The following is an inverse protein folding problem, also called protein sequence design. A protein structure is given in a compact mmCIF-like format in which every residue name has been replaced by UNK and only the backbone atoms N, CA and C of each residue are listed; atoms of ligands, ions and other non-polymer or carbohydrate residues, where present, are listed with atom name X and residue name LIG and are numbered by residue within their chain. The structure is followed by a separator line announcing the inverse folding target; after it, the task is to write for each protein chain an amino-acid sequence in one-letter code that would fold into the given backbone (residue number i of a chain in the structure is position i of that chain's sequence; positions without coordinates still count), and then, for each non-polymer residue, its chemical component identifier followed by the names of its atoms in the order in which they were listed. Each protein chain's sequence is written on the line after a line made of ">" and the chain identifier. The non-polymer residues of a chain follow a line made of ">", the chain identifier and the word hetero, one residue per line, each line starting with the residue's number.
data_IF_794469244059
#
_entry.id   IF_794469244059
#
_cell.length_a   1.000
_cell.length_b   1.000
_cell.length_c   1.000
_cell.angle_alpha   90.00
_cell.angle_beta   90.00
_cell.angle_gamma   90.00
#
_symmetry.space_group_name_H-M   'P 1'
#
loop_
_entity.id
_entity.type
_entity.pdbx_description
1 polymer ?
#
# COMPACT_ATOMS: atom_id res chain seq x y z
N UNK A 1 -11.45 -34.97 22.29
CA UNK A 1 -12.50 -34.44 20.96
C UNK A 1 -12.82 -33.43 20.65
N UNK A 2 -13.24 -32.62 21.73
CA UNK A 2 -14.02 -31.20 22.19
C UNK A 2 -13.14 -30.23 21.86
N UNK A 3 -12.01 -30.44 22.46
CA UNK A 3 -10.80 -29.37 22.48
C UNK A 3 -10.19 -29.20 21.22
N UNK A 4 -9.86 -30.36 20.63
CA UNK A 4 -9.69 -30.21 18.95
C UNK A 4 -10.82 -29.51 18.08
N UNK A 5 -12.01 -29.93 18.18
CA UNK A 5 -13.07 -28.84 17.26
C UNK A 5 -13.17 -27.56 17.98
N UNK A 6 -12.83 -26.88 19.11
CA UNK A 6 -12.34 -25.14 19.34
C UNK A 6 -11.62 -24.96 19.14
N UNK A 7 -10.47 -25.79 19.09
CA UNK A 7 -9.13 -25.50 18.86
C UNK A 7 -9.47 -25.27 16.78
N UNK A 8 -10.15 -25.94 16.45
CA UNK A 8 -10.24 -25.81 14.84
C UNK A 8 -11.25 -24.47 14.20
N UNK A 9 -12.55 -24.64 15.25
CA UNK A 9 -13.24 -23.53 14.92
C UNK A 9 -12.58 -22.26 15.44
N UNK A 10 -11.66 -22.17 16.60
CA UNK A 10 -11.54 -20.70 16.94
C UNK A 10 -10.45 -20.74 15.61
N UNK A 11 -9.32 -21.59 15.10
CA UNK A 11 -8.82 -21.47 14.04
C UNK A 11 -8.81 -21.03 12.83
N UNK A 12 -10.21 -21.34 12.04
CA UNK A 12 -10.94 -21.01 11.22
C UNK A 12 -11.48 -19.94 11.37
N UNK A 13 -12.06 -19.07 12.95
CA UNK A 13 -12.52 -17.87 12.99
C UNK A 13 -11.75 -16.91 12.93
N UNK A 14 -10.12 -17.35 13.57
CA UNK A 14 -9.15 -16.24 13.25
C UNK A 14 -8.25 -15.88 11.80
N UNK A 15 -8.79 -17.43 10.91
CA UNK A 15 -8.05 -17.24 9.81
C UNK A 15 -9.06 -16.27 8.81
N UNK A 16 -10.70 -16.34 9.33
CA UNK A 16 -11.71 -15.52 8.39
C UNK A 16 -11.34 -13.77 8.70
N UNK A 17 -11.29 -13.68 9.80
CA UNK A 17 -10.67 -12.33 9.68
C UNK A 17 -9.77 -11.57 9.48
N UNK A 18 -7.98 -12.62 9.77
CA UNK A 18 -7.17 -12.25 8.76
C UNK A 18 -7.43 -11.87 7.69
N UNK A 19 -7.97 -12.64 6.55
CA UNK A 19 -8.62 -12.92 5.64
C UNK A 19 -8.77 -11.22 5.40
N UNK A 20 -9.81 -11.02 5.64
CA UNK A 20 -11.21 -10.17 5.60
C UNK A 20 -10.29 -8.63 5.78
N UNK A 21 -9.02 -8.47 6.92
CA UNK A 21 -8.60 -7.33 7.35
C UNK A 21 -7.25 -7.56 5.66
N UNK A 22 -6.46 -7.79 5.64
CA UNK A 22 -6.07 -8.32 4.41
C UNK A 22 -6.66 -7.63 3.15
N UNK A 23 -7.74 -8.35 2.98
CA UNK A 23 -8.88 -7.51 1.88
C UNK A 23 -9.22 -5.90 2.02
N UNK A 24 -9.20 -5.59 3.08
CA UNK A 24 -9.35 -4.47 3.31
C UNK A 24 -8.14 -3.37 3.44
N UNK A 25 -7.07 -3.79 4.04
CA UNK A 25 -6.13 -3.35 3.80
C UNK A 25 -5.26 -2.88 2.46
N UNK A 26 -5.67 -4.25 1.52
CA UNK A 26 -5.18 -4.62 0.00
C UNK A 26 -6.35 -3.51 -0.64
N UNK A 27 -7.69 -3.66 -0.72
CA UNK A 27 -8.27 -2.94 -1.65
C UNK A 27 -8.47 -1.49 -1.03
N UNK A 28 -8.82 -0.77 -0.13
CA UNK A 28 -8.73 0.38 0.89
C UNK A 28 -7.46 1.44 0.73
N UNK A 29 -6.53 0.28 1.09
CA UNK A 29 -5.42 1.12 1.34
C UNK A 29 -4.66 1.54 -0.05
N UNK A 30 -4.56 1.12 -0.79
CA UNK A 30 -4.36 1.32 -2.36
C UNK A 30 -4.68 2.68 -2.77
N UNK A 31 -5.75 3.36 -1.93
CA UNK A 31 -6.10 4.44 -2.39
C UNK A 31 -5.89 5.60 -2.07
N UNK A 32 -4.85 5.29 -0.48
CA UNK A 32 -4.11 6.25 0.54
C UNK A 32 -2.56 6.15 0.04
N UNK A 33 -2.15 5.30 -0.87
CA UNK A 33 -1.16 5.04 -1.23
C UNK A 33 -0.33 6.67 -2.31
N UNK A 34 0.34 7.65 -1.92
CA UNK A 34 0.97 8.74 -2.42
C UNK A 34 1.16 8.46 -3.86
N UNK A 35 1.80 7.18 -4.10
CA UNK A 35 2.50 6.81 -5.35
C UNK A 35 1.04 6.08 -6.44
N UNK A 36 0.09 5.75 -6.08
CA UNK A 36 -1.02 5.22 -6.56
C UNK A 36 -1.58 7.08 -7.09
N UNK A 37 -1.73 7.39 -6.20
CA UNK A 37 -2.53 9.12 -6.62
C UNK A 37 -1.59 9.84 -7.71
N UNK A 38 -0.53 9.45 -7.87
CA UNK A 38 0.83 9.87 -8.61
C UNK A 38 0.21 9.34 -10.23
N UNK A 39 -0.06 9.13 -10.15
CA UNK A 39 -0.78 8.34 -11.70
C UNK A 39 -1.64 8.71 -12.28
N UNK A 40 -2.84 9.20 -11.59
CA UNK A 40 -3.68 9.90 -11.80
C UNK A 40 -3.75 11.03 -12.61
N UNK A 41 -2.27 12.06 -12.06
CA UNK A 41 -1.64 13.03 -12.76
C UNK A 41 -1.26 13.02 -14.14
N UNK A 42 -0.63 12.30 -14.85
CA UNK A 42 -0.58 11.35 -15.86
C UNK A 42 -1.46 10.89 -16.86
N UNK A 43 -2.63 11.70 -16.59
CA UNK A 43 -3.85 10.91 -17.59
C UNK A 43 -3.98 12.51 -18.46
N UNK A 44 -3.99 12.17 -19.91
CA UNK A 44 -3.97 12.86 -21.21
C UNK A 44 -5.55 13.54 -20.97
N UNK A 45 -6.61 12.70 -20.89
CA UNK A 45 -7.54 12.73 -21.31
C UNK A 45 -8.86 11.93 -20.30
N UNK A 46 -9.92 12.01 -20.54
CA UNK A 46 -11.29 11.35 -19.60
C UNK A 46 -11.67 9.86 -20.53
N UNK A 47 -11.33 10.45 -21.71
CA UNK A 47 -11.87 8.81 -22.06
C UNK A 47 -10.78 7.76 -22.28
N UNK A 48 -9.76 8.29 -21.59
CA UNK A 48 -7.90 7.37 -21.35
C UNK A 48 -8.53 6.70 -20.09
N UNK A 49 -9.42 7.58 -18.91
CA UNK A 49 -9.64 6.90 -17.69
C UNK A 49 -10.66 5.56 -17.83
N UNK A 50 -11.91 5.89 -18.60
CA UNK A 50 -12.77 4.55 -18.98
C UNK A 50 -12.18 3.67 -19.06
N UNK A 51 -11.50 3.75 -20.83
CA UNK A 51 -10.46 2.39 -21.13
C UNK A 51 -9.42 1.89 -20.29
N UNK A 52 -9.15 2.71 -19.33
CA UNK A 52 -7.89 2.81 -18.27
C UNK A 52 -8.42 1.54 -17.16
N UNK A 53 -9.74 2.08 -16.73
CA UNK A 53 -10.08 1.23 -15.91
C UNK A 53 -10.84 0.02 -16.23
N UNK A 54 -11.30 -0.33 -17.62
CA UNK A 54 -11.43 -1.98 -18.01
C UNK A 54 -10.37 -2.74 -18.18
N UNK A 55 -9.40 -2.11 -18.58
CA UNK A 55 -7.81 -2.49 -19.11
C UNK A 55 -7.85 -3.34 -17.79
N UNK A 56 -7.30 -2.43 -16.78
CA UNK A 56 -6.78 -2.69 -15.86
C UNK A 56 -7.61 -3.45 -14.50
N UNK A 57 -9.05 -3.20 -14.69
CA UNK A 57 -9.68 -4.38 -13.65
C UNK A 57 -10.10 -5.74 -14.40
N UNK A 58 -9.55 -6.11 -15.70
CA UNK A 58 -9.47 -6.91 -16.25
C UNK A 58 -8.25 -7.60 -16.19
N UNK A 59 -7.24 -6.89 -15.99
CA UNK A 59 -5.85 -6.97 -15.65
C UNK A 59 -5.69 -7.59 -14.54
N UNK A 60 -6.42 -6.83 -13.11
CA UNK A 60 -6.24 -7.18 -11.90
C UNK A 60 -7.30 -8.88 -11.84
N UNK A 61 -8.28 -9.10 -12.57
CA UNK A 61 -8.80 -10.28 -12.27
C UNK A 61 -8.01 -11.64 -12.49
N UNK A 62 -7.41 -11.23 -13.78
CA UNK A 62 -6.63 -12.01 -14.17
C UNK A 62 -5.46 -12.49 -13.50
N UNK A 63 -4.39 -11.85 -12.82
CA UNK A 63 -3.70 -11.70 -12.03
C UNK A 63 -3.46 -12.35 -11.01
N UNK A 64 -4.96 -11.27 -10.48
CA UNK A 64 -5.47 -12.32 -8.46
C UNK A 64 -6.11 -12.97 -8.89
N UNK A 65 -6.87 -13.44 -10.16
CA UNK A 65 -7.97 -14.68 -9.81
C UNK A 65 -6.39 -15.96 -10.28
N UNK A 66 -5.61 -15.50 -10.96
CA UNK A 66 -4.37 -16.37 -11.15
C UNK A 66 -3.72 -17.02 -10.04
N UNK A 67 -2.91 -15.82 -9.18
CA UNK A 67 -2.10 -16.23 -8.54
C UNK A 67 -2.91 -16.94 -7.05
N UNK A 68 -4.49 -16.49 -6.77
CA UNK A 68 -5.53 -17.09 -5.80
C UNK A 68 -5.40 -18.64 -6.25
N UNK A 69 -5.20 -19.13 -7.13
CA UNK A 69 -5.49 -20.05 -8.25
C UNK A 69 -4.53 -20.92 -7.77
N UNK A 70 -3.11 -20.44 -8.13
CA UNK A 70 -2.34 -21.41 -7.90
C UNK A 70 -1.77 -21.64 -6.62
N UNK A 71 -2.28 -20.70 -5.93
CA UNK A 71 -1.79 -20.86 -4.47
C UNK A 71 -2.74 -22.13 -3.65
N UNK A 72 -3.84 -22.27 -4.38
CA UNK A 72 -4.96 -23.16 -4.05
C UNK A 72 -4.04 -24.41 -4.25
N UNK A 73 -3.33 -24.82 -5.44
CA UNK A 73 -2.22 -26.13 -5.41
C UNK A 73 -1.22 -26.25 -4.40
N UNK A 74 -0.97 -25.48 -3.25
CA UNK A 74 -0.13 -25.48 -2.33
C UNK A 74 -0.81 -27.29 -1.51
N UNK A 75 -2.12 -26.89 -1.23
CA UNK A 75 -2.61 -27.89 -0.42
C UNK A 75 -2.18 -29.44 -1.13
N UNK A 76 -1.68 -29.39 -2.00
CA UNK A 76 -1.83 -30.64 -2.84
C UNK A 76 0.50 -30.88 -2.53
N UNK A 77 0.81 -30.14 -2.18
CA UNK A 77 2.13 -30.05 -1.37
C UNK A 77 2.19 -29.88 0.06
N UNK A 78 1.11 -30.08 0.42
CA UNK A 78 0.90 -30.17 2.39
C UNK A 78 1.83 -31.04 3.16
N UNK A 79 2.01 -32.10 2.72
CA UNK A 79 3.18 -33.31 2.85
C UNK A 79 4.55 -32.76 2.98
N UNK A 80 5.26 -31.76 2.18
CA UNK A 80 6.09 -31.37 1.60
C UNK A 80 6.71 -30.10 2.19
N UNK A 81 5.84 -29.39 2.73
CA UNK A 81 5.99 -27.80 3.47
C UNK A 81 5.55 -27.79 4.86
N UNK A 82 6.86 -27.57 5.91
CA UNK A 82 6.53 -27.08 7.03
C UNK A 82 6.73 -26.02 7.14
N UNK A 83 5.33 -25.56 7.48
CA UNK A 83 4.76 -23.85 7.47
C UNK A 83 5.55 -23.20 8.55
N UNK A 84 5.22 -24.64 10.03
CA UNK A 84 6.11 -24.49 11.39
C UNK A 84 7.53 -24.24 11.19
N UNK A 85 8.14 -24.52 10.60
CA UNK A 85 9.90 -24.61 10.10
C UNK A 85 10.27 -23.27 9.63
N UNK A 86 9.53 -23.44 8.25
CA UNK A 86 9.89 -22.66 7.63
C UNK A 86 8.99 -21.27 7.07
N UNK A 87 7.97 -21.35 7.65
CA UNK A 87 7.33 -19.84 7.58
C UNK A 87 6.35 -20.32 6.73
N UNK A 88 5.00 -19.45 6.05
CA UNK A 88 4.22 -19.26 4.91
C UNK A 88 4.60 -19.01 3.43
N UNK A 89 6.20 -18.16 4.04
CA UNK A 89 6.77 -17.57 2.12
C UNK A 89 7.99 -19.32 1.94
N UNK A 90 7.51 -20.21 2.34
CA UNK A 90 8.19 -21.56 2.00
C UNK A 90 7.35 -22.13 1.09
N UNK A 91 6.26 -21.55 1.08
CA UNK A 91 5.00 -22.76 0.21
C UNK A 91 5.14 -22.50 -1.20
N UNK A 92 5.44 -21.17 -2.30
CA UNK A 92 5.80 -20.90 -3.08
C UNK A 92 7.08 -21.56 -3.78
N UNK A 93 8.26 -21.72 -3.10
CA UNK A 93 9.32 -22.21 -3.64
C UNK A 93 9.54 -23.87 -3.33
N UNK A 94 8.80 -24.04 -2.43
CA UNK A 94 8.89 -25.55 -2.52
C UNK A 94 7.63 -26.65 -3.39
N UNK A 95 6.71 -25.37 -4.17
CA UNK A 95 5.89 -25.63 -4.79
C UNK A 95 7.04 -26.09 -6.59
N UNK A 96 7.44 -24.63 -6.52
CA UNK A 96 8.39 -24.53 -7.69
C UNK A 96 9.41 -25.59 -7.84
N UNK A 97 10.22 -26.29 -7.12
CA UNK A 97 11.44 -27.50 -6.60
C UNK A 97 10.50 -28.78 -7.25
N UNK A 98 9.19 -28.71 -7.72
CA UNK A 98 9.22 -29.65 -8.37
C UNK A 98 8.81 -29.87 -9.47
N UNK A 99 9.47 -29.04 -10.36
CA UNK A 99 9.15 -27.93 -11.45
C UNK A 99 11.14 -29.11 -12.28
N UNK A 100 10.75 -28.85 -13.61
CA UNK A 100 12.32 -28.87 -14.41
C UNK A 100 12.73 -27.72 -13.93
N UNK A 101 14.32 -28.04 -13.86
CA UNK A 101 15.66 -26.83 -13.58
C UNK A 101 15.33 -25.45 -14.37
N UNK A 102 15.21 -26.35 -15.84
CA UNK A 102 15.00 -25.34 -16.53
C UNK A 102 13.30 -23.97 -16.52
N UNK A 103 12.42 -24.37 -16.50
CA UNK A 103 11.36 -24.12 -15.52
C UNK A 103 11.63 -23.04 -14.54
N UNK A 104 12.55 -23.52 -13.35
CA UNK A 104 12.83 -23.01 -11.88
C UNK A 104 13.57 -21.80 -12.27
N UNK A 105 14.54 -22.07 -13.54
CA UNK A 105 15.62 -20.79 -13.74
C UNK A 105 14.53 -19.99 -14.60
N UNK A 106 13.67 -20.00 -15.37
CA UNK A 106 12.89 -19.02 -16.33
C UNK A 106 12.00 -18.40 -14.85
N UNK A 107 11.47 -19.02 -14.21
CA UNK A 107 10.71 -18.57 -12.98
C UNK A 107 11.38 -17.10 -12.00
N UNK A 108 12.02 -17.79 -11.77
CA UNK A 108 13.29 -17.18 -10.92
C UNK A 108 14.19 -15.70 -11.67
N UNK A 109 14.15 -15.86 -13.12
CA UNK A 109 14.69 -14.82 -13.68
C UNK A 109 13.06 -13.86 -13.75
N UNK A 110 11.90 -14.09 -14.06
CA UNK A 110 10.90 -13.54 -13.81
C UNK A 110 10.65 -12.23 -12.90
N UNK A 111 10.28 -13.54 -11.28
CA UNK A 111 10.72 -12.39 -10.21
C UNK A 111 11.41 -12.06 -9.53
N UNK A 112 12.76 -11.81 -10.23
CA UNK A 112 14.10 -10.93 -10.32
C UNK A 112 13.54 -9.70 -10.92
N UNK A 113 13.11 -10.00 -12.06
CA UNK A 113 13.06 -8.57 -13.36
C UNK A 113 11.67 -7.78 -12.69
N UNK A 114 10.94 -8.95 -12.10
CA UNK A 114 9.60 -7.95 -11.95
C UNK A 114 9.94 -7.25 -10.03
N UNK A 115 10.59 -8.12 -9.61
CA UNK A 115 11.15 -7.29 -8.25
C UNK A 115 12.32 -5.97 -8.23
N UNK A 116 13.31 -6.22 -9.45
CA UNK A 116 13.85 -5.18 -9.87
C UNK A 116 13.20 -3.93 -10.29
N UNK A 117 12.65 -4.04 -11.18
CA UNK A 117 12.09 -3.21 -11.98
C UNK A 117 10.93 -1.72 -10.54
N UNK A 118 10.50 -3.30 -9.73
CA UNK A 118 9.16 -2.47 -8.85
C UNK A 118 10.27 -1.62 -7.82
N UNK A 119 11.47 -2.17 -7.34
CA UNK A 119 12.52 -1.54 -6.53
C UNK A 119 13.19 -0.26 -6.76
N UNK A 120 13.40 -0.34 -8.28
CA UNK A 120 13.87 1.17 -8.28
C UNK A 120 13.17 1.97 -8.93
N UNK A 121 11.71 1.72 -9.43
CA UNK A 121 10.88 3.05 -9.22
C UNK A 121 10.79 3.35 -7.77
N UNK A 122 10.04 2.72 -7.14
CA UNK A 122 10.08 2.91 -5.50
C UNK A 122 11.43 3.79 -5.22
N UNK A 123 12.44 3.39 -5.41
CA UNK A 123 13.52 4.13 -4.64
C UNK A 123 13.89 5.41 -5.49
N UNK A 124 13.30 5.68 -6.56
CA UNK A 124 14.05 6.80 -7.23
C UNK A 124 12.81 7.59 -7.05
N UNK A 125 11.65 7.07 -6.64
CA UNK A 125 10.16 8.37 -6.55
C UNK A 125 10.70 8.72 -4.78
N UNK A 126 11.07 7.67 -3.99
CA UNK A 126 11.39 7.80 -2.31
C UNK A 126 12.67 9.09 -2.40
N UNK A 127 13.54 8.77 -3.52
CA UNK A 127 14.88 9.41 -3.27
C UNK A 127 14.58 10.99 -3.77
N UNK A 128 13.57 10.76 -5.02
CA UNK A 128 13.25 12.33 -5.54
C UNK A 128 12.84 13.09 -4.83
N UNK A 129 11.32 12.95 -3.76
CA UNK A 129 10.83 13.34 -2.73
C UNK A 129 11.63 13.88 -1.72
N UNK A 130 12.31 12.96 -1.37
CA UNK A 130 13.34 13.35 0.22
C UNK A 130 14.14 14.41 -0.73
N UNK A 131 14.58 14.13 -1.64
CA UNK A 131 15.59 15.33 -2.61
C UNK A 131 15.02 17.28 -2.73
N UNK A 132 13.81 16.71 -3.54
CA UNK A 132 13.05 17.53 -4.21
C UNK A 132 12.20 18.63 -3.07
N UNK A 133 11.15 17.49 -2.78
CA UNK A 133 10.23 17.99 -2.16
C UNK A 133 10.45 18.29 -0.29
N UNK A 134 10.99 17.90 0.41
CA UNK A 134 12.29 17.92 1.89
C UNK A 134 13.22 18.48 1.50
N UNK A 135 14.24 18.21 0.97
CA UNK A 135 15.94 19.03 0.94
C UNK A 135 15.64 20.06 0.13
N UNK A 136 15.25 20.39 -0.64
CA UNK A 136 15.30 21.88 -1.43
C UNK A 136 14.36 22.16 -1.42
N UNK A 137 13.34 22.34 -0.64
CA UNK A 137 12.13 23.30 -0.52
C UNK A 137 12.16 24.10 1.35
N UNK A 138 12.84 23.35 1.78
CA UNK A 138 12.90 23.62 3.47
C UNK A 138 14.56 23.67 3.91
N UNK A 139 15.34 23.27 3.40
CA UNK A 139 16.73 23.34 3.95
C UNK A 139 17.87 24.49 2.61
N UNK A 140 17.33 24.08 1.79
CA UNK A 140 18.05 24.09 0.00
C UNK A 140 17.49 24.86 -1.03
N UNK A 141 17.09 26.28 -0.51
CA UNK A 141 16.12 26.74 -1.33
C UNK A 141 16.74 26.78 -2.90
N UNK A 142 18.28 26.76 -3.17
CA UNK A 142 18.81 27.01 -4.16
C UNK A 142 19.49 26.14 -4.89
N UNK A 143 18.91 25.32 -4.69
CA UNK A 143 19.76 23.85 -5.21
C UNK A 143 19.77 24.00 -7.03
N UNK A 144 21.33 23.37 -7.34
CA UNK A 144 21.38 23.51 -8.77
C UNK A 144 20.75 22.09 -9.32
N UNK A 145 20.43 22.00 -10.61
CA UNK A 145 20.07 20.82 -10.93
C UNK A 145 20.84 19.32 -11.13
N UNK A 146 22.01 20.18 -10.90
CA UNK A 146 23.02 18.94 -10.94
C UNK A 146 23.43 18.56 -9.73
N UNK A 147 23.17 19.27 -8.58
CA UNK A 147 23.69 19.52 -7.05
C UNK A 147 22.35 18.42 -6.69
N UNK A 148 20.81 18.33 -7.29
CA UNK A 148 19.78 17.62 -7.05
C UNK A 148 20.07 15.80 -7.56
N UNK A 149 20.50 15.96 -8.96
CA UNK A 149 20.58 14.47 -9.41
C UNK A 149 21.68 14.08 -8.43
N UNK A 150 22.81 14.67 -7.94
CA UNK A 150 23.87 13.75 -7.05
C UNK A 150 23.35 13.48 -5.83
N UNK A 151 22.38 14.24 -5.17
CA UNK A 151 21.41 13.79 -3.61
C UNK A 151 20.93 12.91 -3.91
N UNK A 152 19.68 12.65 -5.29
CA UNK A 152 19.04 11.55 -5.62
C UNK A 152 19.88 10.85 -5.75
N UNK A 153 21.00 10.53 -6.53
CA UNK A 153 22.09 9.53 -6.66
C UNK A 153 22.65 8.84 -5.07
N UNK A 154 22.88 9.70 -4.50
CA UNK A 154 23.05 9.14 -2.61
C UNK A 154 22.44 8.76 -2.82
N UNK A 155 20.90 8.99 -2.10
CA UNK A 155 20.09 8.58 -1.41
C UNK A 155 19.17 7.16 -2.23
N UNK A 156 19.58 7.09 -3.29
CA UNK A 156 19.28 5.73 -3.99
C UNK A 156 20.36 4.69 -3.68
N UNK A 157 21.54 5.03 -3.51
CA UNK A 157 22.30 3.98 -2.44
C UNK A 157 22.15 3.76 -1.12
N UNK A 158 22.01 4.72 -0.57
CA UNK A 158 21.34 4.70 0.96
C UNK A 158 19.63 4.28 1.17
N UNK A 159 19.00 4.42 0.45
CA UNK A 159 17.91 3.21 0.98
C UNK A 159 17.81 1.78 0.45
N UNK A 160 18.83 1.75 -1.03
CA UNK A 160 19.22 0.18 -1.08
C UNK A 160 19.97 -0.45 -0.09
N UNK A 161 20.93 0.50 0.51
CA UNK A 161 21.84 -0.10 1.49
C UNK A 161 21.12 -0.77 2.68
N UNK A 162 20.10 0.33 3.05
CA UNK A 162 18.73 -0.08 4.34
C UNK A 162 18.10 -1.02 3.46
N UNK A 163 17.55 -0.93 2.60
CA UNK A 163 16.80 -2.44 1.88
C UNK A 163 17.08 -3.50 2.27
N UNK A 164 18.92 -3.50 2.29
CA UNK A 164 19.36 -4.59 1.86
C UNK A 164 19.48 -5.21 3.43
N UNK A 165 20.24 -4.35 4.21
CA UNK A 165 20.24 -4.45 5.80
C UNK A 165 18.61 -5.51 6.25
N UNK A 166 17.91 -4.92 6.15
CA UNK A 166 16.53 -5.09 6.89
C UNK A 166 16.24 -6.37 6.00
N UNK A 167 16.51 -6.85 4.73
CA UNK A 167 16.28 -8.10 4.21
C UNK A 167 16.91 -9.00 4.63
N UNK A 168 18.91 -8.72 5.45
CA UNK A 168 19.28 -9.40 6.09
C UNK A 168 18.56 -9.55 7.21
N UNK A 169 18.69 -8.85 8.09
CA UNK A 169 17.52 -9.02 9.38
C UNK A 169 16.71 -9.96 9.26
N UNK A 170 15.44 -9.99 7.84
CA UNK A 170 14.71 -11.06 8.06
C UNK A 170 14.79 -12.45 7.74
N UNK A 171 16.13 -12.62 6.76
CA UNK A 171 16.41 -14.01 6.19
C UNK A 171 16.93 -14.62 7.73
N UNK A 172 17.59 -13.66 8.55
CA UNK A 172 18.02 -13.99 10.05
C UNK A 172 17.14 -14.30 10.98
N UNK A 173 16.19 -13.90 10.94
CA UNK A 173 15.33 -13.36 12.41
C UNK A 173 13.65 -13.81 11.62
N UNK A 174 13.79 -15.01 11.37
CA UNK A 174 12.38 -15.72 10.65
C UNK A 174 11.00 -15.27 11.28
N UNK A 175 11.22 -14.04 12.25
CA UNK A 175 9.95 -14.03 13.16
C UNK A 175 8.98 -13.27 11.62
N UNK A 176 9.11 -12.55 11.02
CA UNK A 176 8.04 -11.76 10.05
C UNK A 176 8.32 -12.46 8.60
N UNK A 177 7.02 -12.75 8.43
CA UNK A 177 6.58 -13.39 7.17
C UNK A 177 6.75 -11.85 6.30
N UNK A 178 6.25 -11.83 4.63
CA UNK A 178 6.52 -10.94 3.83
C UNK A 178 5.37 -9.73 4.07
N UNK A 179 4.23 -10.58 4.83
CA UNK A 179 2.51 -9.89 4.37
C UNK A 179 2.88 -9.21 4.88
N UNK A 180 3.69 -9.50 6.47
CA UNK A 180 3.33 -8.52 7.86
C UNK A 180 4.21 -7.04 7.44
N UNK A 181 5.41 -7.13 6.64
CA UNK A 181 5.96 -5.78 6.42
C UNK A 181 5.31 -5.38 5.62
N UNK A 182 4.72 -5.68 4.58
CA UNK A 182 3.51 -5.17 3.92
C UNK A 182 2.62 -4.63 4.56
N UNK A 183 2.08 -5.01 5.68
CA UNK A 183 1.33 -4.30 6.54
C UNK A 183 1.47 -3.35 7.39
N UNK A 184 2.81 -3.32 7.59
CA UNK A 184 3.98 -2.50 8.47
C UNK A 184 3.76 -1.05 7.53
N UNK A 185 3.92 -1.18 6.26
CA UNK A 185 4.45 -0.10 5.64
C UNK A 185 3.49 0.37 4.68
N UNK A 186 2.57 -0.18 3.86
CA UNK A 186 1.06 -0.01 3.91
C UNK A 186 0.03 0.80 4.88
N UNK A 187 0.40 -0.19 6.69
CA UNK A 187 -0.44 0.64 7.43
C UNK A 187 -0.60 2.03 7.68
N UNK A 188 1.20 2.18 7.22
CA UNK A 188 1.45 3.80 8.32
C UNK A 188 1.37 4.76 7.11
N UNK A 189 1.07 4.20 5.53
CA UNK A 189 1.07 5.17 4.24
C UNK A 189 -0.04 5.18 4.15
N UNK A 190 -1.27 4.30 4.14
CA UNK A 190 -2.61 4.47 3.62
C UNK A 190 -3.58 4.33 5.18
N UNK A 191 -3.36 4.72 6.14
CA UNK A 191 -3.63 5.25 7.48
C UNK A 191 -3.73 6.57 7.50
N UNK A 192 -2.17 6.92 7.05
CA UNK A 192 -1.35 8.21 6.99
C UNK A 192 -2.49 9.20 6.14
N UNK A 193 -2.20 8.75 4.62
CA UNK A 193 -2.93 9.12 3.71
C UNK A 193 -4.56 9.16 3.24
N UNK A 194 -5.34 7.99 3.65
CA UNK A 194 -6.26 7.56 3.04
C UNK A 194 -7.50 8.86 3.23
N UNK A 195 -7.64 9.04 4.70
CA UNK A 195 -8.73 9.66 4.96
C UNK A 195 -8.53 11.12 4.78
N UNK A 196 -7.46 11.81 4.73
CA UNK A 196 -6.86 13.02 4.10
C UNK A 196 -7.39 13.19 2.61
N UNK A 197 -6.50 11.97 1.69
CA UNK A 197 -7.42 12.36 0.43
C UNK A 197 -8.84 12.19 -0.31
N UNK A 198 -9.11 11.19 0.70
CA UNK A 198 -10.51 10.94 0.15
C UNK A 198 -11.45 12.13 1.10
N UNK A 199 -11.69 12.85 1.92
CA UNK A 199 -11.94 13.88 2.48
C UNK A 199 -12.00 15.11 1.54
N UNK A 200 -10.75 15.18 1.32
CA UNK A 200 -10.37 16.28 0.21
C UNK A 200 -10.82 16.14 -0.74
N UNK A 201 -11.31 15.22 -1.77
CA UNK A 201 -12.45 15.46 -2.93
C UNK A 201 -13.21 15.75 -2.58
N UNK A 202 -13.73 15.02 -1.37
CA UNK A 202 -15.49 15.21 -1.55
C UNK A 202 -15.90 16.37 -0.14
N UNK A 203 -15.09 17.15 0.39
CA UNK A 203 -15.46 18.34 1.48
C UNK A 203 -14.35 19.45 1.70
N UNK A 204 -14.93 20.43 1.41
CA UNK A 204 -14.65 21.62 1.22
C UNK A 204 -13.44 21.87 2.56
N UNK A 205 -14.03 20.75 3.30
CA UNK A 205 -14.29 21.83 5.30
C UNK A 205 -13.27 20.78 5.76
N UNK A 206 -12.17 20.23 5.34
CA UNK A 206 -10.61 19.77 5.67
C UNK A 206 -10.00 20.41 5.64
N UNK A 207 -9.34 20.49 7.35
CA UNK A 207 -8.30 21.45 7.60
C UNK A 207 -6.72 20.79 8.07
N UNK A 208 -6.05 21.80 7.57
CA UNK A 208 -4.53 21.15 7.64
C UNK A 208 -4.26 20.55 8.71
N UNK A 209 -4.69 21.05 10.41
CA UNK A 209 -4.58 20.33 11.31
C UNK A 209 -5.36 19.18 10.92
N UNK A 210 -6.11 18.51 10.54
CA UNK A 210 -6.73 16.90 10.89
C UNK A 210 -6.21 16.18 10.08
N UNK A 211 -5.51 16.96 8.76
CA UNK A 211 -4.49 15.97 8.45
C UNK A 211 -2.95 15.54 9.15
N UNK A 212 -2.53 16.33 9.29
CA UNK A 212 -1.50 16.61 10.30
C UNK A 212 -1.88 15.47 11.66
N UNK A 213 -3.12 15.46 12.28
CA UNK A 213 -3.67 14.80 13.42
C UNK A 213 -3.89 13.19 12.69
N UNK A 214 -4.24 13.07 11.53
CA UNK A 214 -4.29 11.88 11.11
C UNK A 214 -2.80 11.16 10.71
N UNK A 215 -1.81 11.92 10.27
CA UNK A 215 -0.45 11.70 9.95
C UNK A 215 0.20 10.92 10.90
N UNK A 216 -0.19 12.15 12.04
CA UNK A 216 1.00 11.80 13.32
C UNK A 216 0.30 10.38 13.95
N UNK A 217 -1.17 10.46 14.30
CA UNK A 217 -1.70 9.67 14.80
C UNK A 217 -1.51 7.34 14.04
N UNK A 218 -1.48 7.91 12.98
CA UNK A 218 -1.16 6.97 11.89
C UNK A 218 0.22 5.94 12.00
N UNK A 219 0.78 7.16 11.90
CA UNK A 219 2.61 6.75 11.88
C UNK A 219 3.25 6.26 13.19
N UNK A 220 2.50 7.46 14.31
CA UNK A 220 2.64 6.64 15.82
C UNK A 220 2.25 5.63 15.88
N UNK A 221 1.12 5.19 16.14
CA UNK A 221 0.50 4.42 15.72
C UNK A 221 0.94 2.75 15.48
N UNK A 222 1.66 2.90 14.37
CA UNK A 222 2.57 1.91 13.44
C UNK A 222 3.85 1.39 13.85
N UNK A 223 4.60 2.79 14.38
CA UNK A 223 5.91 2.43 15.09
C UNK A 223 5.65 1.76 16.51
N UNK A 224 4.81 2.39 17.10
CA UNK A 224 4.38 2.40 18.59
C UNK A 224 3.79 0.46 18.32
N UNK A 225 3.69 -0.11 17.42
CA UNK A 225 3.01 -1.76 17.14
C UNK A 225 4.60 -2.21 17.29
N UNK A 226 5.17 -1.49 16.20
CA UNK A 226 6.78 -2.13 15.76
C UNK A 226 7.35 -2.57 17.52
N UNK A 227 7.57 -1.59 17.67
CA UNK A 227 8.45 -1.14 19.20
C UNK A 227 8.19 -1.94 20.73
N UNK A 228 6.75 -1.65 20.68
CA UNK A 228 5.73 -2.18 22.05
C UNK A 228 4.82 -3.19 21.58
N UNK A 229 4.81 -4.27 20.70
CA UNK A 229 3.70 -4.75 20.35
C UNK A 229 2.75 -5.70 21.30
N UNK A 230 3.80 -6.12 22.41
CA UNK A 230 3.16 -6.43 23.89
C UNK A 230 2.19 -5.89 24.70
N UNK A 231 2.26 -4.63 24.22
CA UNK A 231 1.41 -3.82 25.04
C UNK A 231 -0.03 -3.27 24.33
N UNK A 232 0.24 -4.02 23.59
CA UNK A 232 -1.41 -4.40 22.17
C UNK A 232 -1.98 -4.94 22.51
N UNK A 233 -3.18 -4.94 22.36
CA UNK A 233 -4.54 -6.02 22.61
C UNK A 233 -4.02 -7.00 21.34
N UNK A 234 -3.96 -8.36 21.49
CA UNK A 234 -3.82 -9.44 21.19
C UNK A 234 -4.25 -9.05 19.43
N UNK A 235 -6.00 -8.91 19.29
CA UNK A 235 -6.00 -8.30 17.81
C UNK A 235 -5.14 -7.06 16.80
N UNK A 236 -4.58 -6.23 17.83
CA UNK A 236 -3.75 -5.13 16.88
C UNK A 236 -2.25 -5.06 17.18
N UNK A 237 -1.69 -6.96 17.66
CA UNK A 237 -0.64 -7.31 17.60
C UNK A 237 -0.17 -7.39 16.32
N UNK A 238 -1.29 -7.85 15.38
CA UNK A 238 -0.38 -7.71 13.72
C UNK A 238 -0.06 -6.83 13.22
N UNK A 239 0.41 -6.41 12.61
CA UNK A 239 0.52 -5.21 11.37
C UNK A 239 -0.52 -5.20 10.77
N UNK A 240 -1.09 -6.12 10.33
CA UNK A 240 -2.25 -6.08 9.11
C UNK A 240 -3.40 -5.37 9.87
N UNK A 241 -4.12 -5.72 11.09
CA UNK A 241 -4.68 -5.60 11.76
C UNK A 241 -4.64 -4.12 12.24
N UNK A 242 -3.58 -3.70 12.85
CA UNK A 242 -2.92 -2.31 13.20
C UNK A 242 -3.19 -1.50 12.28
N UNK A 243 -2.15 -1.74 10.48
CA UNK A 243 -2.50 -0.81 9.72
C UNK A 243 -4.49 -0.68 9.22
N UNK A 244 -5.10 -1.51 9.79
CA UNK A 244 -7.00 -1.69 9.26
C UNK A 244 -6.97 -0.55 10.02
N UNK A 245 -6.91 -1.25 11.38
CA UNK A 245 -6.83 0.47 12.00
C UNK A 245 -6.85 1.30 12.45
N UNK A 246 -5.52 1.85 11.98
CA UNK A 246 -5.51 2.90 11.41
C UNK A 246 -6.31 3.69 10.38
N UNK A 247 -6.76 2.92 9.35
CA UNK A 247 -7.17 3.74 8.41
C UNK A 247 -8.32 3.97 8.90
N UNK A 248 -9.08 3.00 9.21
CA UNK A 248 -10.47 3.22 10.04
C UNK A 248 -10.72 4.61 10.59
N UNK A 249 -9.56 4.63 12.00
CA UNK A 249 -9.39 6.08 12.69
C UNK A 249 -9.02 6.76 11.75
N UNK A 250 -8.53 7.05 10.88
CA UNK A 250 -8.39 8.50 10.41
C UNK A 250 -9.41 8.73 9.36
N UNK A 251 -10.02 7.93 9.24
CA UNK A 251 -12.10 8.44 8.33
C UNK A 251 -12.29 8.63 9.75
N UNK A 252 -11.94 8.67 10.89
CA UNK A 252 -12.83 9.14 11.99
C UNK A 252 -12.34 10.57 12.40
N UNK A 253 -10.58 10.42 12.92
CA UNK A 253 -10.13 11.53 13.19
C UNK A 253 -9.79 12.77 11.86
N UNK A 254 -10.23 12.53 10.86
CA UNK A 254 -10.65 13.97 9.62
C UNK A 254 -11.14 14.66 9.81
N UNK A 255 -12.46 14.13 9.75
CA UNK A 255 -13.82 14.86 10.06
C UNK A 255 -14.01 15.72 11.41
N UNK A 256 -13.78 14.69 12.41
CA UNK A 256 -13.68 14.93 13.97
C UNK A 256 -13.18 16.57 14.02
N UNK A 257 -11.73 16.23 14.01
CA UNK A 257 -10.63 17.53 14.17
C UNK A 257 -10.80 18.47 13.24
N UNK A 258 -11.59 18.42 12.09
CA UNK A 258 -11.80 19.54 10.91
C UNK A 258 -13.30 20.31 11.52
N UNK A 259 -13.82 19.74 12.69
CA UNK A 259 -14.89 20.38 13.22
C UNK A 259 -14.41 21.27 14.06
N UNK A 260 -13.10 20.97 14.56
CA UNK A 260 -12.82 22.02 16.33
C UNK A 260 -11.63 22.66 15.72
N UNK A 261 -11.06 22.52 14.09
CA UNK A 261 -10.09 23.46 13.54
C UNK A 261 -10.54 24.75 12.83
N UNK A 262 -9.63 25.70 12.69
CA UNK A 262 -9.87 26.99 11.62
C UNK A 262 -10.02 26.12 10.09
N UNK A 263 -11.01 26.25 9.46
CA UNK A 263 -11.28 25.90 7.98
C UNK A 263 -10.46 26.64 7.17
N UNK A 264 -10.08 26.18 5.87
CA UNK A 264 -8.55 26.46 5.08
C UNK A 264 -9.36 28.03 4.51
N UNK A 265 -8.50 28.60 3.79
CA UNK A 265 -8.93 29.94 2.76
C UNK A 265 -10.13 29.90 2.11
N UNK A 266 -10.49 30.66 1.98
CA UNK A 266 -12.08 29.49 0.65
C UNK A 266 -11.49 30.00 -0.39
N UNK A 267 -10.76 31.30 -0.66
CA UNK A 267 -10.27 31.59 -2.00
C UNK A 267 -9.53 30.01 -2.27
N UNK A 268 -8.59 29.54 -1.89
CA UNK A 268 -7.48 28.40 -2.04
C UNK A 268 -8.87 27.09 -2.03
N UNK A 269 -9.68 27.18 -1.52
CA UNK A 269 -10.63 25.85 -1.69
C UNK A 269 -11.53 26.31 -2.89
N UNK A 270 -11.87 27.23 -2.91
CA UNK A 270 -13.24 27.26 -4.32
C UNK A 270 -12.55 27.20 -5.29
N UNK A 271 -11.16 27.15 -5.64
CA UNK A 271 -9.86 27.34 -6.89
C UNK A 271 -9.80 26.16 -6.74
N UNK A 272 -9.64 25.21 -6.02
CA UNK A 272 -9.32 23.55 -6.45
C UNK A 272 -10.62 23.38 -6.66
N UNK A 273 -12.56 23.23 -6.19
CA UNK A 273 -12.97 22.69 -6.14
C UNK A 273 -13.68 23.52 -7.50
N UNK A 274 -13.23 24.57 -8.47
CA UNK A 274 -13.99 24.97 -9.01
C UNK A 274 -13.67 23.88 -10.22
N UNK A 275 -12.97 22.88 -10.50
CA UNK A 275 -12.85 21.87 -11.42
C UNK A 275 -14.16 20.85 -11.41
N UNK A 276 -14.84 21.07 -10.68
CA UNK A 276 -16.40 20.37 -10.10
C UNK A 276 -17.34 20.67 -10.91
N UNK A 277 -17.41 22.58 -10.87
CA UNK A 277 -18.61 23.38 -11.31
C UNK A 277 -18.57 23.30 -13.63
N UNK A 278 -17.42 22.94 -13.91
CA UNK A 278 -17.31 22.48 -14.71
C UNK A 278 -18.72 21.38 -15.48
N UNK A 279 -19.28 22.46 -16.37
CA UNK A 279 -20.63 21.12 -16.67
C UNK A 279 -19.41 20.59 -18.05
N UNK A 280 -19.55 19.15 -18.07
CA UNK A 280 -19.20 18.58 -19.02
C UNK A 280 -20.23 17.95 -19.68
N UNK A 281 -20.62 18.84 -20.83
CA UNK A 281 -21.39 18.91 -21.78
C UNK A 281 -21.09 17.55 -22.56
N UNK A 282 -21.54 16.42 -21.76
CA UNK A 282 -21.62 15.40 -22.86
C UNK A 282 -22.06 15.68 -24.10
N UNK A 283 -21.77 14.57 -25.12
CA UNK A 283 -22.34 15.38 -26.45
C UNK A 283 -22.97 14.11 -26.41
N UNK A 284 -24.92 14.40 -26.39
CA UNK A 284 -25.74 13.32 -26.68
C UNK A 284 -25.18 12.64 -28.15
N UNK A 285 -24.99 11.32 -27.75
CA UNK A 285 -25.03 10.60 -29.11
C UNK A 285 -26.08 10.64 -29.42
N UNK A 286 -26.46 11.26 -30.52
CA UNK A 286 -27.82 11.63 -31.58
C UNK A 286 -27.92 10.14 -32.22
N UNK A 287 -29.62 10.02 -31.18
CA UNK A 287 -30.13 8.39 -31.16
C UNK A 287 -29.79 7.57 -32.51
N UNK A 288 -29.22 6.73 -32.52
CA UNK A 288 -29.85 5.32 -33.14
C UNK A 288 -29.86 5.64 -34.06
N UNK A 289 -29.85 5.53 -35.18
CA UNK A 289 -30.31 5.29 -36.77
C UNK A 289 -31.27 5.54 -37.13
N UNK A 290 -31.18 6.60 -38.65
CA UNK A 290 -31.86 6.55 -39.26
C UNK A 290 -31.03 5.91 -40.05
#
# INVERSE_FOLDING_TARGET
>A
AEDGIRDCLLSRGLGEVYQRQVVILTSLGTWGLPQMVQKFYAIDNEASIQKGTVISTIFALIVSGGCYFLGGFGRLFSDQIDVKANGFDSIIPTMLSNLSPALIALVVILVLSASMSTLSSLVIASSSTLTIDFLKDNFIKNMSEKKQVLYIRILVVVFIAISAILALIQYKSSVTFIAQLMGISWGALAGSFLAPFMFSLYSKKVSKASCWACFLFSSVLMLANIFFRAGFPTWLQSPINCGAFAMFAGMIIVPVVSLFTPKPDKELVDSAFACYEKETEVPQKTALGK
#
